data_IF_240583990214
#
_entry.id   IF_240583990214
#
_cell.length_a   1.000
_cell.length_b   1.000
_cell.length_c   1.000
_cell.angle_alpha   90.00
_cell.angle_beta   90.00
_cell.angle_gamma   90.00
#
_symmetry.space_group_name_H-M   'P 1'
#
loop_
_entity.id
_entity.type
_entity.pdbx_description
1 polymer ?
#
# COMPACT_ATOMS: atom_id res chain seq x y z
N UNK A 1 6.25 -3.46 3.19
CA UNK A 1 6.85 -2.70 1.18
C UNK A 1 5.89 -4.44 0.37
N UNK A 2 5.74 -4.15 -0.73
CA UNK A 2 5.76 -5.15 -1.81
C UNK A 2 5.60 -4.78 -2.97
N UNK A 3 5.88 -5.60 -4.09
CA UNK A 3 5.46 -4.93 -5.52
C UNK A 3 3.98 -5.29 -6.29
N UNK A 4 4.27 -4.33 -6.73
CA UNK A 4 2.59 -4.17 -7.69
C UNK A 4 2.85 -4.65 -8.80
N UNK A 5 2.35 -5.72 -9.30
CA UNK A 5 2.61 -6.49 -10.47
C UNK A 5 3.54 -7.27 -10.14
N UNK A 6 3.86 -7.73 -8.73
CA UNK A 6 4.65 -9.05 -9.18
C UNK A 6 6.40 -8.21 -9.09
N UNK A 7 7.25 -9.65 -8.37
CA UNK A 7 8.61 -8.95 -8.29
C UNK A 7 9.16 -8.37 -8.98
N UNK A 8 8.88 -8.07 -10.25
CA UNK A 8 9.50 -7.23 -11.56
C UNK A 8 8.69 -6.14 -11.89
N UNK A 9 7.53 -5.92 -10.92
CA UNK A 9 6.82 -4.45 -10.98
C UNK A 9 7.07 -4.03 -10.15
N UNK A 10 6.47 -2.08 -9.50
CA UNK A 10 6.99 -1.53 -9.16
C UNK A 10 6.76 -1.10 -7.27
N UNK A 11 8.33 -1.51 -6.98
CA UNK A 11 8.44 -1.39 -5.50
C UNK A 11 7.56 -0.62 -4.46
N UNK A 12 6.84 -0.58 -3.90
CA UNK A 12 5.99 0.18 -2.78
C UNK A 12 6.05 0.07 -1.30
N UNK A 13 5.89 1.26 -0.80
CA UNK A 13 6.19 1.08 0.72
C UNK A 13 5.69 1.76 1.35
N UNK A 14 3.95 1.65 1.94
CA UNK A 14 2.81 2.02 2.91
C UNK A 14 3.78 2.16 4.26
N UNK A 15 3.91 3.53 4.45
CA UNK A 15 4.27 3.74 5.80
C UNK A 15 3.09 4.47 6.52
N UNK A 16 2.73 4.07 7.76
CA UNK A 16 1.43 4.19 8.72
C UNK A 16 1.70 4.68 9.68
N UNK A 17 1.66 5.88 9.91
CA UNK A 17 1.86 6.57 11.53
C UNK A 17 0.58 6.20 12.45
N UNK A 18 -0.67 6.26 11.98
CA UNK A 18 -1.62 5.54 12.43
C UNK A 18 -2.77 5.09 11.49
N UNK A 19 -3.70 4.58 12.25
CA UNK A 19 -4.67 4.29 11.28
C UNK A 19 -6.40 4.86 11.64
N UNK A 20 -6.98 4.89 11.09
CA UNK A 20 -8.46 6.08 10.90
C UNK A 20 -8.07 7.50 11.42
N UNK A 21 -6.82 8.29 10.70
CA UNK A 21 -6.82 9.38 10.71
C UNK A 21 -6.68 9.89 8.95
N UNK A 22 -6.90 10.24 8.54
CA UNK A 22 -6.69 11.35 7.34
C UNK A 22 -5.04 11.72 7.44
N UNK A 23 -4.60 11.45 6.53
CA UNK A 23 -2.92 12.18 6.34
C UNK A 23 -1.79 11.77 7.04
N UNK A 24 -1.99 10.82 7.93
CA UNK A 24 -0.96 9.64 8.95
C UNK A 24 -0.59 8.44 8.12
N UNK A 25 -1.00 8.75 7.08
CA UNK A 25 -0.02 7.60 6.20
C UNK A 25 0.26 8.14 4.63
N UNK A 26 1.30 7.00 4.12
CA UNK A 26 2.06 7.78 3.01
C UNK A 26 2.55 6.96 2.49
N UNK A 27 1.69 6.81 0.80
CA UNK A 27 2.95 5.61 -0.26
C UNK A 27 4.07 6.20 -0.60
N UNK A 28 5.08 5.38 -0.40
CA UNK A 28 6.25 5.77 -1.22
C UNK A 28 6.17 4.49 -2.49
N UNK A 29 6.44 4.72 -3.81
CA UNK A 29 6.95 4.25 -5.57
C UNK A 29 8.77 4.76 -5.41
N UNK A 30 9.61 4.68 -4.90
CA UNK A 30 10.81 4.62 -5.00
C UNK A 30 11.42 4.88 -6.98
N UNK A 31 10.83 3.87 -7.60
CA UNK A 31 10.49 3.82 -8.79
C UNK A 31 10.47 4.05 -9.91
N UNK A 32 9.00 5.62 -9.15
CA UNK A 32 8.56 6.64 -10.30
C UNK A 32 8.51 7.90 -9.67
N UNK A 33 8.84 7.81 -8.38
CA UNK A 33 9.15 9.08 -7.47
C UNK A 33 10.13 9.14 -6.27
N UNK A 34 10.76 10.58 -6.10
CA UNK A 34 11.37 11.10 -4.80
C UNK A 34 10.18 10.96 -3.63
N UNK A 35 9.48 11.59 -3.92
CA UNK A 35 8.27 11.70 -3.06
C UNK A 35 6.82 11.05 -2.88
N UNK A 36 6.26 10.97 -1.17
CA UNK A 36 5.17 10.39 -1.24
C UNK A 36 4.18 10.70 -1.60
N UNK A 37 3.22 9.54 -1.77
CA UNK A 37 1.65 10.17 -1.95
C UNK A 37 0.71 10.06 -0.73
N UNK A 38 0.11 11.58 -0.64
CA UNK A 38 -0.46 11.39 0.91
C UNK A 38 -1.89 10.10 0.97
N UNK A 39 -2.09 9.11 1.91
CA UNK A 39 -3.20 8.56 1.80
C UNK A 39 -4.49 9.49 2.70
N UNK A 40 -4.98 9.72 1.55
CA UNK A 40 -6.28 10.20 1.48
C UNK A 40 -7.26 9.68 2.75
N UNK A 41 -7.43 8.25 2.97
CA UNK A 41 -8.43 7.54 3.88
C UNK A 41 -7.72 6.15 3.75
N UNK A 42 -7.61 5.34 5.01
CA UNK A 42 -7.52 4.60 5.69
C UNK A 42 -8.07 3.67 6.80
N UNK A 43 -8.38 2.55 6.41
CA UNK A 43 -8.96 2.15 7.79
C UNK A 43 -8.75 0.56 7.93
N UNK A 44 -8.57 0.11 8.90
CA UNK A 44 -8.35 -1.62 9.27
C UNK A 44 -9.51 -1.53 10.17
N UNK A 45 -10.58 -2.70 9.39
CA UNK A 45 -11.18 -3.35 10.11
C UNK A 45 -11.85 -4.61 10.28
N UNK A 46 -12.08 -5.52 10.86
CA UNK A 46 -12.04 -6.85 11.11
C UNK A 46 -11.41 -7.73 10.07
N UNK A 47 -9.64 -7.58 9.87
CA UNK A 47 -8.59 -8.23 9.23
C UNK A 47 -8.96 -7.71 7.79
N UNK A 48 -9.60 -6.07 7.63
CA UNK A 48 -9.60 -5.69 6.48
C UNK A 48 -8.91 -4.48 6.14
N UNK A 49 -7.59 -4.44 5.28
CA UNK A 49 -7.28 -2.99 5.59
C UNK A 49 -7.77 -2.49 4.05
N UNK A 50 -8.33 -1.24 3.93
CA UNK A 50 -8.87 -0.49 2.79
C UNK A 50 -8.39 0.97 2.90
N UNK A 51 -7.57 1.46 1.74
CA UNK A 51 -7.09 2.44 1.62
C UNK A 51 -7.21 3.27 0.40
N UNK A 52 -7.05 4.80 0.39
CA UNK A 52 -7.53 5.59 -1.11
C UNK A 52 -6.20 6.60 -1.18
N UNK A 53 -6.14 6.95 -2.28
CA UNK A 53 -5.06 8.12 -3.02
C UNK A 53 -5.86 9.33 -4.06
N UNK A 54 -6.41 9.98 -3.51
CA UNK A 54 -7.23 10.09 -4.44
C UNK A 54 -6.48 11.08 -5.65
N UNK A 55 -5.02 12.15 -4.73
CA UNK A 55 -4.46 12.74 -6.49
C UNK A 55 -3.56 11.71 -7.18
N UNK A 56 -3.75 10.58 -7.20
CA UNK A 56 -3.31 9.09 -8.81
C UNK A 56 -4.53 8.26 -8.97
N UNK A 57 -5.78 8.68 -8.49
CA UNK A 57 -6.85 7.96 -8.22
C UNK A 57 -6.76 6.19 -7.85
N UNK A 58 -5.86 6.54 -7.12
CA UNK A 58 -5.62 4.69 -6.58
C UNK A 58 -6.14 4.26 -5.39
N UNK A 59 -6.59 3.19 -5.31
CA UNK A 59 -7.03 2.38 -4.15
C UNK A 59 -6.30 1.02 -3.64
N UNK A 60 -6.35 0.40 -2.64
CA UNK A 60 -5.97 -0.74 -2.30
C UNK A 60 -6.47 -1.53 -1.18
N UNK A 61 -7.15 -2.67 -1.42
CA UNK A 61 -8.02 -3.30 -0.50
C UNK A 61 -7.16 -4.59 -0.06
N UNK A 62 -7.47 -5.07 1.27
CA UNK A 62 -6.95 -6.24 1.34
C UNK A 62 -6.70 -6.54 2.54
N UNK A 63 -6.43 -7.86 2.73
CA UNK A 63 -7.25 -8.88 4.11
C UNK A 63 -5.61 -9.57 4.76
N UNK A 64 -5.57 -9.47 5.73
CA UNK A 64 -4.60 -9.50 6.83
C UNK A 64 -4.51 -11.47 6.50
N UNK A 65 -3.74 -12.10 6.47
CA UNK A 65 -3.31 -13.35 6.25
C UNK A 65 -2.71 -13.76 7.47
N UNK A 66 -2.65 -15.26 8.07
CA UNK A 66 -2.08 -15.84 8.85
C UNK A 66 -0.39 -15.52 9.37
N UNK A 67 0.22 -15.22 8.40
CA UNK A 67 1.09 -15.04 8.02
C UNK A 67 1.65 -13.65 8.24
N UNK A 68 0.64 -12.56 8.70
CA UNK A 68 0.89 -11.21 9.58
C UNK A 68 1.01 -10.34 7.75
N UNK A 69 0.87 -11.10 6.72
CA UNK A 69 0.99 -10.14 5.95
C UNK A 69 -0.39 -9.62 4.95
N UNK A 70 -0.47 -8.59 4.07
CA UNK A 70 -1.63 -8.04 4.18
C UNK A 70 -1.89 -8.34 2.35
N UNK A 71 -2.70 -9.25 1.84
CA UNK A 71 -2.88 -9.47 0.57
C UNK A 71 -3.93 -9.20 -0.27
N UNK A 72 -3.93 -8.34 -0.94
CA UNK A 72 -5.09 -8.10 -1.93
C UNK A 72 -4.68 -6.89 -3.35
N UNK A 73 -5.35 -6.43 -3.42
CA UNK A 73 -5.45 -5.47 -4.95
C UNK A 73 -5.44 -4.06 -5.10
N UNK A 74 -4.61 -3.60 -5.99
CA UNK A 74 -4.24 -2.27 -6.40
C UNK A 74 -5.23 -1.98 -7.31
N UNK A 75 -5.90 -1.14 -7.06
CA UNK A 75 -6.39 -0.59 -8.30
C UNK A 75 -5.95 1.10 -8.43
N UNK A 76 -5.66 1.18 -10.08
CA UNK A 76 -5.34 2.07 -10.18
C UNK A 76 -5.04 1.97 -11.80
N UNK A 77 -6.27 3.20 -12.68
CA UNK A 77 -6.55 2.67 -14.06
C UNK A 77 -7.63 1.66 -14.32
N UNK A 78 -7.62 0.52 -15.26
CA UNK A 78 -8.68 0.01 -15.35
C UNK A 78 -8.61 -1.56 -15.11
N UNK A 79 -7.33 -2.38 -14.82
CA UNK A 79 -7.49 -3.21 -14.42
C UNK A 79 -6.62 -3.70 -13.14
N UNK A 80 -7.31 -4.16 -12.10
CA UNK A 80 -6.73 -3.90 -10.31
C UNK A 80 -5.38 -5.21 -11.21
N UNK A 81 -4.42 -4.86 -10.32
CA UNK A 81 -3.13 -5.70 -9.88
C UNK A 81 -2.69 -6.09 -8.46
N UNK A 82 -2.62 -7.19 -8.71
CA UNK A 82 -1.88 -7.94 -6.95
C UNK A 82 -0.91 -7.30 -6.20
N UNK A 83 -1.39 -7.08 -4.96
CA UNK A 83 -0.34 -6.55 -4.18
C UNK A 83 -0.05 -7.28 -2.73
N UNK A 84 1.03 -7.57 -2.33
CA UNK A 84 1.36 -8.26 -0.93
C UNK A 84 2.19 -7.11 -0.59
N UNK A 85 1.71 -7.06 0.81
CA UNK A 85 2.72 -6.17 1.65
C UNK A 85 2.75 -6.76 2.94
N UNK A 86 4.63 -6.75 2.97
CA UNK A 86 5.02 -6.97 4.49
C UNK A 86 5.22 -6.23 5.37
N UNK A 87 4.68 -6.19 6.45
CA UNK A 87 5.37 -5.52 7.74
C UNK A 87 6.57 -5.39 7.68
N UNK A 88 6.92 -3.83 8.28
CA UNK A 88 8.99 -4.27 8.44
C UNK A 88 8.35 -2.60 9.76
N UNK A 89 9.73 -2.72 10.53
CA UNK A 89 9.54 -1.83 11.65
C UNK A 89 10.35 -0.45 11.00
N UNK A 90 10.91 -0.76 10.11
CA UNK A 90 11.92 -0.23 9.61
C UNK A 90 11.62 0.45 7.90
N UNK A 91 11.94 1.33 6.76
CA UNK A 91 11.33 1.39 5.25
C UNK A 91 12.52 0.77 5.10
N UNK A 92 11.73 -0.29 4.18
CA UNK A 92 13.26 -1.79 3.37
C UNK A 92 13.58 -0.87 2.02
N UNK A 93 14.62 -1.60 1.76
CA UNK A 93 15.12 -1.04 0.54
C UNK A 93 14.49 -1.93 -0.69
N UNK A 94 14.66 -1.82 -1.54
CA UNK A 94 14.06 -2.43 -2.86
C UNK A 94 14.74 -3.34 -3.01
N UNK A 95 14.87 -5.38 -2.78
CA UNK A 95 15.39 -6.27 -3.13
C UNK A 95 15.26 -6.76 -4.20
#
# INVERSE_FOLDING_TARGET
>A
SGYLGGKSGLFVVLEVEAIGRTGEARLYSPDQTPDAFPVTSLSFEEGQLKLSIQSIGAAFAAKLGDDGRLIGAWKQGLLPQPLTLKRSEQRPERE
#
